data_IF_833704518324
#
_entry.id   IF_833704518324
#
_cell.length_a   1.000
_cell.length_b   1.000
_cell.length_c   1.000
_cell.angle_alpha   90.00
_cell.angle_beta   90.00
_cell.angle_gamma   90.00
#
_symmetry.space_group_name_H-M   'P 1'
#
loop_
_entity.id
_entity.type
_entity.pdbx_description
1 polymer ?
#
# COMPACT_ATOMS: atom_id res chain seq x y z
N UNK A 1 30.63 -11.43 -18.14
CA UNK A 1 29.38 -11.64 -19.03
C UNK A 1 29.06 -12.55 -18.58
N UNK A 2 27.74 -12.99 -17.71
CA UNK A 2 27.20 -14.21 -16.94
C UNK A 2 26.67 -15.41 -18.07
N UNK A 3 27.64 -16.21 -17.60
CA UNK A 3 27.38 -17.66 -18.34
C UNK A 3 26.57 -18.70 -18.19
N UNK A 4 25.99 -18.26 -17.49
CA UNK A 4 24.26 -19.32 -16.52
C UNK A 4 23.63 -19.47 -17.95
N UNK A 5 23.30 -20.72 -18.28
CA UNK A 5 22.44 -21.25 -19.41
C UNK A 5 21.25 -21.90 -18.42
N UNK A 6 19.90 -21.67 -18.38
CA UNK A 6 18.81 -22.16 -18.02
C UNK A 6 18.54 -23.68 -18.71
N UNK A 7 18.01 -24.95 -17.81
CA UNK A 7 17.48 -25.54 -18.22
C UNK A 7 16.83 -25.44 -19.52
N UNK A 8 16.70 -26.21 -20.46
CA UNK A 8 16.14 -26.62 -22.08
C UNK A 8 15.76 -25.00 -22.35
N UNK A 9 16.25 -23.83 -22.27
CA UNK A 9 16.07 -22.29 -22.36
C UNK A 9 14.26 -21.85 -21.82
N UNK A 10 14.56 -22.54 -20.53
CA UNK A 10 13.57 -22.24 -19.58
C UNK A 10 13.40 -20.80 -18.97
N UNK A 11 12.45 -19.95 -18.60
CA UNK A 11 12.95 -18.78 -17.74
C UNK A 11 13.87 -18.80 -16.53
N UNK A 12 14.27 -18.12 -16.31
CA UNK A 12 15.13 -18.14 -15.29
C UNK A 12 13.98 -17.66 -14.15
N UNK A 13 13.91 -18.58 -13.19
CA UNK A 13 13.12 -18.30 -12.06
C UNK A 13 11.58 -18.16 -12.20
N UNK A 14 11.33 -18.64 -13.00
CA UNK A 14 10.10 -18.92 -13.87
C UNK A 14 9.28 -17.35 -14.09
N UNK A 15 10.47 -17.14 -14.48
CA UNK A 15 10.19 -15.44 -15.44
C UNK A 15 10.17 -14.03 -14.49
N UNK A 16 10.30 -14.47 -13.32
CA UNK A 16 10.12 -13.29 -11.96
C UNK A 16 11.27 -12.42 -12.11
N UNK A 17 12.61 -13.12 -12.05
CA UNK A 17 13.57 -12.43 -12.49
C UNK A 17 14.72 -12.76 -12.86
N UNK A 18 15.76 -12.21 -12.86
CA UNK A 18 17.27 -12.88 -13.61
C UNK A 18 17.95 -13.59 -11.92
N UNK A 19 19.14 -14.70 -12.40
CA UNK A 19 19.43 -14.70 -11.24
C UNK A 19 20.08 -13.48 -10.25
N UNK A 20 20.81 -12.83 -11.60
CA UNK A 20 21.98 -11.65 -10.81
C UNK A 20 20.61 -10.65 -9.96
N UNK A 21 19.98 -10.67 -10.33
CA UNK A 21 18.41 -9.48 -9.34
C UNK A 21 18.44 -10.53 -8.57
N UNK A 22 18.32 -12.41 -8.16
CA UNK A 22 17.78 -13.10 -7.29
C UNK A 22 18.84 -12.64 -6.23
N UNK A 23 20.20 -12.80 -6.26
CA UNK A 23 20.95 -12.58 -5.45
C UNK A 23 20.96 -11.13 -4.68
N UNK A 24 20.59 -10.20 -5.21
CA UNK A 24 20.50 -8.43 -5.16
C UNK A 24 19.72 -8.79 -3.39
N UNK A 25 20.64 -8.00 -2.66
CA UNK A 25 20.40 -7.92 -1.07
C UNK A 25 18.85 -6.65 -0.82
N UNK A 26 17.90 -7.49 -0.98
CA UNK A 26 16.19 -6.46 -0.87
C UNK A 26 16.45 -5.97 0.62
N UNK A 27 15.21 -5.41 0.99
CA UNK A 27 15.10 -4.60 2.04
C UNK A 27 15.36 -5.92 3.50
N UNK A 28 15.29 -5.34 4.77
CA UNK A 28 15.68 -6.57 5.87
C UNK A 28 13.53 -7.26 6.24
N UNK A 29 13.33 -7.65 7.01
CA UNK A 29 12.20 -8.23 6.91
C UNK A 29 11.69 -7.10 7.67
N UNK A 30 12.39 -6.64 8.85
CA UNK A 30 11.80 -5.62 9.60
C UNK A 30 11.42 -4.03 9.15
N UNK A 31 12.19 -3.79 7.80
CA UNK A 31 12.27 -2.75 6.94
C UNK A 31 10.63 -3.16 6.61
N UNK A 32 10.31 -3.99 5.55
CA UNK A 32 9.08 -4.68 5.23
C UNK A 32 8.23 -4.07 5.71
N UNK A 33 8.78 -4.64 7.14
CA UNK A 33 7.09 -4.87 8.05
C UNK A 33 6.97 -3.35 8.68
N UNK A 34 8.05 -2.76 8.51
CA UNK A 34 7.70 -0.98 9.21
C UNK A 34 6.52 -0.39 7.67
N UNK A 35 7.02 -0.39 6.84
CA UNK A 35 7.11 -0.03 5.79
C UNK A 35 5.32 -0.53 5.39
N UNK A 36 5.07 -1.96 5.54
CA UNK A 36 3.22 -2.43 5.30
C UNK A 36 2.52 -1.98 6.25
N UNK A 37 3.48 -1.76 7.47
CA UNK A 37 2.46 -1.05 8.36
C UNK A 37 1.99 0.46 8.14
N UNK A 38 2.91 0.95 7.58
CA UNK A 38 2.74 2.58 7.24
C UNK A 38 1.72 2.06 5.83
N UNK A 39 1.30 1.24 4.69
CA UNK A 39 0.49 1.35 3.90
C UNK A 39 -0.77 0.73 4.78
N UNK A 40 -0.72 -0.14 5.18
CA UNK A 40 -2.28 -0.97 6.21
C UNK A 40 -2.68 0.75 6.71
N UNK A 41 -1.95 1.48 7.58
CA UNK A 41 -2.44 2.32 8.17
C UNK A 41 -3.27 3.47 7.29
N UNK A 42 -2.39 3.47 6.14
CA UNK A 42 -3.08 4.48 5.24
C UNK A 42 -4.31 3.67 4.35
N UNK A 43 -4.09 2.56 3.89
CA UNK A 43 -5.70 1.96 3.77
C UNK A 43 -6.64 2.24 4.50
N UNK A 44 -6.24 1.70 5.60
CA UNK A 44 -7.34 2.38 6.95
C UNK A 44 -7.69 3.46 7.11
N UNK A 45 -6.98 4.84 6.79
CA UNK A 45 -7.61 5.72 6.94
C UNK A 45 -8.33 5.98 5.54
N UNK A 46 -7.93 5.91 4.65
CA UNK A 46 -8.52 5.78 3.43
C UNK A 46 -10.22 5.31 3.57
N UNK A 47 -10.37 4.72 4.10
CA UNK A 47 -11.57 3.94 3.84
C UNK A 47 -12.21 4.36 4.91
N UNK A 48 -11.81 4.83 5.97
CA UNK A 48 -12.82 5.78 7.06
C UNK A 48 -12.81 7.06 6.36
N UNK A 49 -11.92 7.92 5.45
CA UNK A 49 -12.63 8.97 4.98
C UNK A 49 -13.56 8.70 4.11
N UNK A 50 -13.86 8.04 3.00
CA UNK A 50 -14.72 6.96 1.97
C UNK A 50 -15.52 7.15 2.54
N UNK A 51 -15.72 6.12 3.48
CA UNK A 51 -17.37 5.77 4.51
C UNK A 51 -18.18 6.76 4.64
N UNK A 52 -17.05 7.74 5.82
CA UNK A 52 -16.96 8.79 6.46
C UNK A 52 -18.25 10.32 5.69
N UNK A 53 -17.94 10.46 4.30
CA UNK A 53 -18.31 11.14 3.75
C UNK A 53 -19.37 10.85 2.53
N UNK A 54 -19.44 9.12 2.04
CA UNK A 54 -20.70 8.57 1.23
C UNK A 54 -22.02 8.95 1.59
N UNK A 55 -22.40 9.14 2.94
CA UNK A 55 -23.61 9.70 3.16
C UNK A 55 -24.13 11.12 2.82
N UNK A 56 -23.24 11.92 2.87
CA UNK A 56 -23.10 13.50 2.80
C UNK A 56 -23.26 14.33 1.62
N UNK A 57 -22.50 13.19 0.84
CA UNK A 57 -21.98 13.32 -1.03
C UNK A 57 -23.25 13.44 -1.85
N UNK A 58 -23.79 14.79 -2.02
CA UNK A 58 -24.81 15.09 -2.84
C UNK A 58 -24.43 14.22 -4.67
N UNK A 59 -23.56 14.47 -4.73
CA UNK A 59 -22.73 13.96 -6.21
C UNK A 59 -23.11 12.54 -6.41
N UNK A 60 -24.05 11.84 -7.42
CA UNK A 60 -23.73 10.53 -7.64
C UNK A 60 -22.79 9.40 -7.51
N UNK A 61 -22.07 10.04 -8.48
CA UNK A 61 -21.11 9.13 -9.07
C UNK A 61 -19.60 9.55 -8.27
N UNK A 62 -19.77 10.33 -7.68
CA UNK A 62 -18.25 10.81 -6.10
C UNK A 62 -18.98 9.75 -5.31
N UNK A 63 -20.11 9.55 -4.73
CA UNK A 63 -20.65 8.74 -3.83
C UNK A 63 -20.37 7.33 -4.20
N UNK A 64 -20.87 6.57 -5.63
CA UNK A 64 -20.18 5.62 -6.10
C UNK A 64 -18.57 5.35 -6.20
N UNK A 65 -17.95 6.71 -6.18
CA UNK A 65 -16.58 5.99 -6.01
C UNK A 65 -15.71 5.76 -4.86
N UNK A 66 -16.43 6.55 -4.23
CA UNK A 66 -16.31 6.36 -2.86
C UNK A 66 -16.69 5.11 -1.88
N UNK A 67 -17.47 4.63 -2.78
CA UNK A 67 -18.26 3.12 -2.13
C UNK A 67 -17.34 2.25 -2.33
N UNK A 68 -16.49 2.12 -4.05
CA UNK A 68 -15.69 1.20 -4.90
C UNK A 68 -14.27 1.72 -3.68
N UNK A 69 -13.63 2.20 -3.63
CA UNK A 69 -12.66 2.82 -3.21
C UNK A 69 -12.14 2.41 -1.55
N UNK A 70 -13.61 2.86 -0.82
CA UNK A 70 -13.68 2.43 0.23
C UNK A 70 -13.39 0.51 0.41
N UNK A 71 -14.09 -0.11 -0.49
CA UNK A 71 -14.60 -1.48 -0.21
C UNK A 71 -13.14 -1.67 -0.85
N UNK A 72 -12.11 -1.25 -1.68
CA UNK A 72 -11.15 -1.52 -1.88
C UNK A 72 -9.59 -1.35 -0.94
N UNK A 73 -9.97 -0.26 -0.18
CA UNK A 73 -8.83 -0.14 0.56
C UNK A 73 -9.05 -1.07 1.78
N UNK A 74 -10.35 -1.79 1.75
CA UNK A 74 -10.20 -2.52 3.17
C UNK A 74 -9.64 -3.93 2.59
N UNK A 75 -9.92 -4.10 1.22
CA UNK A 75 -9.64 -5.26 0.84
C UNK A 75 -8.00 -5.17 0.63
N UNK A 76 -7.41 -4.72 0.51
CA UNK A 76 -5.38 -3.79 0.86
C UNK A 76 -5.31 -3.52 2.01
N UNK A 77 -6.10 -3.08 2.65
CA UNK A 77 -5.61 -3.46 4.47
C UNK A 77 -5.92 -4.46 4.95
N UNK A 78 -7.09 -5.73 4.30
CA UNK A 78 -6.88 -7.23 4.90
C UNK A 78 -5.82 -8.09 4.15
N UNK A 79 -5.15 -7.69 3.11
CA UNK A 79 -4.22 -8.30 2.37
C UNK A 79 -2.60 -7.50 3.28
N UNK A 80 -2.58 -6.51 3.52
CA UNK A 80 -1.23 -6.31 4.43
C UNK A 80 -1.40 -7.06 5.42
N UNK A 81 -2.42 -7.21 6.54
CA UNK A 81 -2.16 -7.69 7.33
C UNK A 81 -1.57 -9.10 7.40
N UNK A 82 -2.85 -9.65 6.90
CA UNK A 82 -2.15 -11.23 6.71
C UNK A 82 -0.69 -11.27 6.04
N UNK A 83 0.10 -10.16 5.04
CA UNK A 83 1.70 -10.43 5.11
C UNK A 83 2.53 -9.97 6.08
N UNK A 84 1.82 -8.77 6.95
CA UNK A 84 2.44 -8.86 8.67
C UNK A 84 2.59 -10.00 9.24
N UNK A 85 1.50 -10.66 9.30
CA UNK A 85 1.49 -11.97 10.25
C UNK A 85 2.44 -12.78 9.19
N UNK A 86 2.72 -13.14 8.09
CA UNK A 86 3.34 -13.77 7.44
C UNK A 86 4.92 -13.98 8.02
N UNK A 87 5.32 -12.55 8.04
CA UNK A 87 6.70 -12.02 8.35
C UNK A 87 6.74 -12.21 10.00
N UNK A 88 5.91 -11.89 10.89
CA UNK A 88 6.07 -11.54 11.77
C UNK A 88 4.90 -12.22 12.40
N UNK A 89 5.08 -13.37 13.58
CA UNK A 89 4.24 -13.64 14.49
C UNK A 89 4.88 -13.39 15.73
N UNK A 90 3.52 -12.44 16.73
CA UNK A 90 2.57 -12.21 16.74
C UNK A 90 2.78 -11.01 15.60
N UNK A 91 1.57 -10.51 14.97
CA UNK A 91 1.36 -9.13 14.24
C UNK A 91 1.27 -8.07 15.02
N UNK A 92 2.10 -7.76 16.11
CA UNK A 92 1.93 -6.90 16.89
C UNK A 92 2.12 -5.52 16.33
N UNK A 93 1.49 -4.11 16.27
CA UNK A 93 1.53 -2.67 16.27
C UNK A 93 0.55 -2.29 14.79
N UNK A 94 -0.40 -2.80 14.75
CA UNK A 94 -0.99 -2.55 13.19
C UNK A 94 -2.02 -1.53 13.59
N UNK A 95 -2.67 -1.73 15.17
CA UNK A 95 -3.37 -0.44 15.83
C UNK A 95 -2.78 0.71 15.41
N UNK A 96 -1.53 1.07 15.63
CA UNK A 96 -0.72 1.88 16.28
C UNK A 96 -0.63 3.12 15.16
N UNK A 97 -0.67 4.31 15.58
CA UNK A 97 -0.49 5.40 14.53
C UNK A 97 1.21 5.28 14.41
N UNK A 98 1.52 4.85 12.95
CA UNK A 98 3.26 4.63 12.44
C UNK A 98 3.89 5.84 12.52
N UNK A 99 3.07 6.91 12.16
CA UNK A 99 3.85 8.32 12.01
C UNK A 99 3.00 9.36 12.30
N UNK A 100 3.36 10.53 13.32
CA UNK A 100 2.14 11.51 13.25
C UNK A 100 1.98 12.52 12.35
N UNK A 101 2.95 12.45 11.45
CA UNK A 101 2.62 13.13 10.31
C UNK A 101 1.52 12.66 9.13
N UNK A 102 1.84 11.37 9.21
CA UNK A 102 0.40 10.66 8.27
C UNK A 102 -0.64 10.50 8.88
N UNK A 103 -0.73 10.52 10.64
CA UNK A 103 -2.27 10.78 11.13
C UNK A 103 -2.94 12.39 10.60
N UNK A 104 -1.78 13.45 11.13
CA UNK A 104 -2.40 14.71 10.69
C UNK A 104 -2.52 14.97 9.06
N UNK A 105 -1.91 14.07 7.99
CA UNK A 105 -1.92 14.96 6.97
C UNK A 105 -3.52 13.38 6.97
N UNK A 106 -3.89 12.52 7.28
CA UNK A 106 -5.67 11.75 6.45
C UNK A 106 -6.59 13.23 7.63
N UNK A 107 -5.98 13.27 9.21
CA UNK A 107 -6.99 14.16 10.09
C UNK A 107 -7.39 15.46 8.60
N UNK A 108 -6.41 16.17 8.51
CA UNK A 108 -6.66 17.25 7.84
C UNK A 108 -7.06 16.82 6.24
N UNK A 109 -6.99 15.93 5.51
CA UNK A 109 -7.57 14.85 4.45
C UNK A 109 -9.98 15.28 5.31
N UNK A 110 -9.14 14.15 6.11
CA UNK A 110 -11.04 13.75 6.73
C UNK A 110 -11.77 15.45 6.98
N UNK A 111 -11.31 16.34 7.32
CA UNK A 111 -11.68 17.75 7.97
C UNK A 111 -11.87 18.53 6.91
N UNK A 112 -11.54 18.29 5.46
CA UNK A 112 -12.04 19.08 4.60
C UNK A 112 -12.83 19.89 4.29
N UNK A 113 -13.55 20.90 4.68
CA UNK A 113 -14.95 21.78 4.58
C UNK A 113 -15.59 21.71 3.16
N UNK A 114 -14.81 21.21 1.70
CA UNK A 114 -15.87 21.17 0.38
C UNK A 114 -15.25 19.86 -0.03
N UNK A 115 -16.05 19.31 -0.99
CA UNK A 115 -15.93 18.01 -1.92
C UNK A 115 -15.28 18.28 -2.69
N UNK A 116 -15.00 19.54 -3.43
CA UNK A 116 -13.64 20.05 -4.19
C UNK A 116 -12.29 19.85 -3.18
N UNK A 117 -11.94 19.64 -2.09
CA UNK A 117 -10.59 19.98 -1.48
C UNK A 117 -10.38 18.86 -0.87
N UNK A 118 -11.14 18.08 -0.62
CA UNK A 118 -11.72 16.35 0.15
C UNK A 118 -11.29 15.77 -1.43
N UNK A 119 -11.53 15.67 -2.55
CA UNK A 119 -11.37 15.31 -3.66
C UNK A 119 -9.86 15.32 -4.24
N UNK A 120 -9.68 16.59 -4.17
CA UNK A 120 -8.41 16.70 -4.17
C UNK A 120 -7.16 16.23 -3.10
N UNK A 121 -7.68 16.23 -2.09
CA UNK A 121 -6.86 15.54 -0.99
C UNK A 121 -6.89 14.12 -1.25
N UNK A 122 -7.58 13.77 -2.00
CA UNK A 122 -7.86 12.21 -2.08
C UNK A 122 -6.91 11.86 -3.01
N UNK A 123 -7.45 12.00 -4.46
CA UNK A 123 -6.81 11.84 -5.66
C UNK A 123 -5.46 12.70 -6.06
N UNK A 124 -5.11 14.16 -5.51
CA UNK A 124 -4.13 14.30 -6.21
C UNK A 124 -3.12 14.65 -5.53
N UNK A 125 -3.34 13.94 -3.75
CA UNK A 125 -2.57 13.81 -2.73
C UNK A 125 -2.27 11.95 -1.88
N UNK A 126 -3.14 11.79 -1.29
CA UNK A 126 -2.80 10.52 -0.47
C UNK A 126 -3.04 9.24 -1.66
N UNK A 127 -3.58 9.41 -2.47
CA UNK A 127 -3.90 8.15 -3.76
C UNK A 127 -2.26 8.13 -4.72
N UNK A 128 -2.01 9.39 -5.29
CA UNK A 128 -0.69 9.32 -5.41
C UNK A 128 0.33 8.96 -4.86
N UNK A 129 0.65 9.22 -3.66
CA UNK A 129 1.67 9.20 -2.42
C UNK A 129 1.48 7.99 -2.28
N UNK A 130 0.78 7.19 -2.15
CA UNK A 130 0.09 6.13 -1.74
C UNK A 130 0.95 4.48 -2.81
N UNK A 131 0.39 5.28 -4.34
CA UNK A 131 1.03 4.34 -5.10
C UNK A 131 2.92 4.34 -5.68
N UNK A 132 2.81 5.73 -5.35
CA UNK A 132 4.54 6.02 -5.43
C UNK A 132 5.30 4.80 -4.37
N UNK A 133 4.51 5.20 -2.99
CA UNK A 133 5.30 4.37 -1.89
C UNK A 133 5.57 3.40 -1.92
N UNK A 134 4.27 2.14 -3.00
CA UNK A 134 3.99 0.87 -2.93
C UNK A 134 4.90 0.70 -4.29
N UNK A 135 5.27 1.42 -5.37
CA UNK A 135 5.91 0.91 -6.24
C UNK A 135 7.25 0.89 -6.10
N UNK A 136 7.90 2.22 -4.58
CA UNK A 136 8.76 2.22 -4.50
C UNK A 136 9.49 1.25 -3.79
N UNK A 137 8.06 0.49 -2.40
CA UNK A 137 8.20 -0.40 -1.84
C UNK A 137 9.05 -1.84 -2.58
N UNK A 138 7.96 -2.60 -3.99
CA UNK A 138 8.58 -3.10 -4.76
C UNK A 138 9.36 -3.11 -5.41
N UNK A 139 10.42 -2.14 -5.79
CA UNK A 139 11.38 -1.61 -6.50
C UNK A 139 12.60 -2.00 -5.45
N UNK A 140 12.69 -1.63 -3.73
CA UNK A 140 13.50 -1.83 -3.07
C UNK A 140 13.10 -3.27 -2.34
N UNK A 141 12.69 -4.13 -2.61
CA UNK A 141 12.06 -5.21 -1.96
C UNK A 141 12.73 -6.98 -3.62
N UNK A 142 13.56 -7.69 -2.63
CA UNK A 142 13.80 -8.68 -3.48
C UNK A 142 12.68 -9.45 -4.45
N UNK A 143 12.76 -9.56 -5.30
CA UNK A 143 11.39 -9.95 -6.59
C UNK A 143 11.68 -11.34 -6.10
N UNK A 144 12.50 -12.68 -5.42
CA UNK A 144 12.29 -13.34 -5.13
C UNK A 144 11.69 -14.19 -3.67
N UNK A 145 12.14 -13.03 -2.96
CA UNK A 145 12.38 -13.36 -1.65
C UNK A 145 10.50 -12.44 -1.04
N UNK A 146 10.54 -11.60 -1.62
CA UNK A 146 8.86 -10.66 -0.86
C UNK A 146 8.33 -9.87 -2.66
#
# INVERSE_FOLDING_TARGET
>A
MNTYQTYRNLPALAGICSMDQAITAGLSVEECVRRLKRYHYAFKRLHQIFIARITAEPIYELKMAFSLHAHLCAEHGTALRQRVGEMREPPLGLEVVPDVNLEIFFDEILAAPTTEELVLGLYEKALPALQVALKRHVADTNPLAD
#
